data_IF_404741921770
#
_entry.id   IF_404741921770
#
_cell.length_a   1.000
_cell.length_b   1.000
_cell.length_c   1.000
_cell.angle_alpha   90.00
_cell.angle_beta   90.00
_cell.angle_gamma   90.00
#
_symmetry.space_group_name_H-M   'P 1'
#
loop_
_entity.id
_entity.type
_entity.pdbx_description
1 polymer ?
#
# COMPACT_ATOMS: atom_id res chain seq x y z
N UNK A 1 27.02 0.99 -21.45
CA UNK A 1 25.86 -0.29 -20.93
C UNK A 1 24.24 0.42 -21.17
N UNK A 2 23.69 -0.82 -21.75
CA UNK A 2 22.08 -0.55 -21.88
C UNK A 2 21.50 0.53 -20.49
N UNK A 3 20.80 1.29 -21.34
CA UNK A 3 19.90 1.58 -19.70
C UNK A 3 18.78 0.64 -19.93
N UNK A 4 19.12 -0.56 -18.48
CA UNK A 4 18.03 -1.39 -18.44
C UNK A 4 16.56 -0.52 -18.44
N UNK A 5 15.43 -0.97 -18.95
CA UNK A 5 14.17 -0.83 -18.46
C UNK A 5 14.10 -0.70 -16.76
N UNK A 6 13.49 0.02 -16.27
CA UNK A 6 12.88 0.36 -14.56
C UNK A 6 12.52 -1.30 -14.53
N UNK A 7 13.23 -1.85 -13.63
CA UNK A 7 12.88 -2.99 -12.98
C UNK A 7 11.89 -2.99 -12.17
N UNK A 8 10.94 -4.10 -11.78
CA UNK A 8 10.00 -3.89 -11.00
C UNK A 8 10.37 -3.53 -9.37
N UNK A 9 11.62 -4.37 -9.08
CA UNK A 9 12.41 -3.44 -7.62
C UNK A 9 12.33 -2.02 -7.84
N UNK A 10 12.60 -1.52 -8.77
CA UNK A 10 12.82 0.30 -8.67
C UNK A 10 11.50 0.63 -9.05
N UNK A 11 10.21 0.07 -9.37
CA UNK A 11 9.15 0.48 -8.86
C UNK A 11 8.58 1.07 -7.47
N UNK A 12 8.36 2.80 -7.62
CA UNK A 12 7.72 3.26 -6.37
C UNK A 12 6.54 1.87 -5.39
N UNK A 13 6.69 2.47 -4.89
CA UNK A 13 5.17 1.50 -3.64
C UNK A 13 4.30 3.08 -3.78
N UNK A 14 2.72 2.84 -3.82
CA UNK A 14 1.64 3.59 -3.57
C UNK A 14 1.51 3.59 -2.27
N UNK A 15 1.44 4.58 -1.36
CA UNK A 15 0.94 4.72 0.24
C UNK A 15 -0.10 5.89 -0.34
N UNK A 16 -0.85 5.10 0.37
CA UNK A 16 -2.48 5.81 0.46
C UNK A 16 -2.58 5.99 2.14
N UNK A 17 -2.95 7.14 2.54
CA UNK A 17 -2.58 7.36 3.47
C UNK A 17 -2.87 9.01 4.56
N UNK A 18 -4.15 9.42 5.20
CA UNK A 18 -4.93 10.97 4.77
C UNK A 18 -4.33 11.52 6.26
N UNK A 19 -3.68 10.93 7.28
CA UNK A 19 -2.92 11.54 8.25
C UNK A 19 -1.42 11.83 8.32
N UNK A 20 -1.17 13.13 8.27
CA UNK A 20 0.28 13.31 7.66
C UNK A 20 1.33 13.06 8.51
N UNK A 21 0.86 12.68 9.90
CA UNK A 21 2.04 12.08 11.10
C UNK A 21 2.08 10.85 10.36
N UNK A 22 1.21 9.70 10.33
CA UNK A 22 1.44 8.47 10.12
C UNK A 22 2.40 8.26 8.82
N UNK A 23 1.69 9.28 7.46
CA UNK A 23 2.49 9.20 6.24
C UNK A 23 4.01 8.93 5.95
N UNK A 24 4.32 10.23 6.79
CA UNK A 24 5.78 10.50 7.40
C UNK A 24 6.71 9.57 7.37
N UNK A 25 5.79 9.05 9.09
CA UNK A 25 6.48 7.68 9.70
C UNK A 25 6.34 6.90 8.55
N UNK A 26 5.50 6.35 8.02
CA UNK A 26 5.70 4.88 7.68
C UNK A 26 6.38 5.15 5.87
N UNK A 27 6.07 6.50 5.28
CA UNK A 27 7.10 6.88 4.26
C UNK A 27 8.36 6.57 4.79
N UNK A 28 9.27 7.36 5.90
CA UNK A 28 10.58 6.99 5.94
C UNK A 28 10.70 5.68 6.25
N UNK A 29 9.97 4.86 6.93
CA UNK A 29 10.58 3.83 7.55
C UNK A 29 10.25 3.01 5.93
N UNK A 30 9.53 2.89 4.74
CA UNK A 30 10.04 2.46 3.75
C UNK A 30 11.36 2.73 2.77
N UNK A 31 11.44 4.10 2.55
CA UNK A 31 12.23 5.02 2.23
C UNK A 31 13.87 4.68 3.03
N UNK A 32 13.65 4.02 4.18
CA UNK A 32 15.33 3.83 4.77
C UNK A 32 15.53 2.13 4.56
N UNK A 33 14.59 1.74 3.98
CA UNK A 33 14.56 0.33 3.21
C UNK A 33 14.55 0.37 2.22
N UNK A 34 14.99 0.78 1.51
CA UNK A 34 15.29 1.11 -0.70
C UNK A 34 14.09 1.33 -1.27
N UNK A 35 13.01 1.56 -0.67
CA UNK A 35 11.81 1.63 -1.62
C UNK A 35 11.79 3.44 -1.72
N UNK A 36 11.02 3.17 -3.16
CA UNK A 36 10.86 4.60 -3.40
C UNK A 36 9.46 4.36 -3.43
N UNK A 37 8.88 5.86 -2.89
CA UNK A 37 7.15 6.12 -2.75
C UNK A 37 7.00 7.03 -3.00
N UNK A 38 5.57 6.64 -3.63
CA UNK A 38 4.59 8.06 -3.85
C UNK A 38 3.42 8.13 -3.06
N UNK A 39 2.98 9.38 -2.55
CA UNK A 39 1.79 9.52 -1.33
C UNK A 39 0.39 10.06 -1.69
N UNK A 40 -0.64 9.05 -1.28
CA UNK A 40 -1.67 9.43 -1.92
C UNK A 40 -2.72 9.91 -0.68
N UNK A 41 -3.14 10.90 -0.49
CA UNK A 41 -3.64 10.76 1.13
C UNK A 41 -4.98 10.89 0.51
N UNK A 42 -5.80 10.40 -0.01
CA UNK A 42 -7.11 9.72 0.00
C UNK A 42 -7.16 8.47 -0.95
N UNK A 43 -8.45 7.47 -0.91
CA UNK A 43 -8.31 6.51 -2.02
C UNK A 43 -8.22 7.18 -3.45
N UNK A 44 -9.31 8.22 -3.39
CA UNK A 44 -9.44 8.70 -4.94
C UNK A 44 -8.30 8.76 -5.42
N UNK A 45 -7.63 9.60 -4.63
CA UNK A 45 -6.60 10.53 -5.49
C UNK A 45 -5.29 8.86 -5.25
N UNK A 46 -5.59 7.88 -4.90
CA UNK A 46 -4.49 6.58 -4.96
C UNK A 46 -5.10 6.02 -6.37
N UNK A 47 -6.23 6.14 -6.67
CA UNK A 47 -6.70 5.41 -8.00
C UNK A 47 -6.36 6.33 -8.89
N UNK A 48 -6.46 7.66 -8.81
CA UNK A 48 -6.10 8.17 -9.73
C UNK A 48 -4.60 8.06 -10.33
N UNK A 49 -3.56 7.80 -9.31
CA UNK A 49 -2.65 8.00 -9.29
C UNK A 49 -2.20 6.30 -10.01
N UNK A 50 -2.52 5.84 -10.00
CA UNK A 50 -2.66 4.18 -9.95
C UNK A 50 -3.47 3.88 -11.72
N UNK A 51 -4.07 4.99 -12.09
CA UNK A 51 -4.75 4.73 -13.43
C UNK A 51 -3.55 5.31 -14.38
N UNK A 52 -2.41 5.98 -14.16
CA UNK A 52 -1.52 6.32 -14.91
C UNK A 52 0.14 5.92 -14.58
N UNK A 53 0.00 5.80 -13.18
CA UNK A 53 1.74 5.50 -12.75
C UNK A 53 1.58 3.73 -12.94
N UNK A 54 3.25 3.31 -12.66
CA UNK A 54 3.37 2.23 -12.69
C UNK A 54 3.68 1.90 -11.10
N UNK A 55 3.81 0.90 -10.74
CA UNK A 55 3.59 0.87 -8.80
C UNK A 55 4.36 -0.44 -8.75
N UNK A 56 4.78 -0.73 -7.89
CA UNK A 56 5.48 -2.31 -7.44
C UNK A 56 4.32 -3.04 -6.92
N UNK A 57 4.07 -1.87 -5.75
CA UNK A 57 2.65 -2.44 -5.22
C UNK A 57 1.81 -1.40 -4.14
N UNK A 58 1.46 -1.83 -3.34
CA UNK A 58 0.31 -0.40 -2.24
C UNK A 58 0.24 -0.88 -0.65
N UNK A 59 0.14 0.22 -0.48
CA UNK A 59 0.12 0.15 1.00
C UNK A 59 -1.03 0.79 1.34
N UNK A 60 -2.08 0.63 1.75
CA UNK A 60 -3.02 1.67 2.43
C UNK A 60 -3.81 1.28 3.26
N UNK A 61 -4.03 2.85 4.25
CA UNK A 61 -4.77 2.76 5.45
C UNK A 61 -6.10 1.79 4.64
N UNK A 62 -6.93 1.24 6.06
CA UNK A 62 -8.24 0.45 5.67
C UNK A 62 -9.16 1.69 5.23
N UNK A 63 -8.51 2.63 6.10
CA UNK A 63 -10.09 3.80 5.92
C UNK A 63 -9.64 5.09 5.90
N UNK A 64 -10.13 5.85 4.61
CA UNK A 64 -9.77 6.53 3.95
C UNK A 64 -10.77 7.86 4.15
N UNK A 65 -10.43 8.82 4.36
CA UNK A 65 -12.22 9.42 4.30
C UNK A 65 -12.37 9.97 2.74
N UNK A 66 -13.64 10.67 2.12
CA UNK A 66 -13.86 10.84 1.09
C UNK A 66 -14.72 9.74 0.23
N UNK A 67 -14.83 8.54 0.82
CA UNK A 67 -16.15 7.78 0.02
C UNK A 67 -15.12 6.58 -0.30
N UNK A 68 -13.74 6.74 -0.84
CA UNK A 68 -13.08 5.53 -0.95
C UNK A 68 -12.44 4.98 0.12
N UNK A 69 -12.72 3.58 0.92
CA UNK A 69 -11.51 3.14 1.75
C UNK A 69 -10.58 2.09 0.68
N UNK A 70 -9.92 1.20 1.93
CA UNK A 70 -8.93 1.07 1.38
C UNK A 70 -9.19 -0.50 0.61
N UNK A 71 -10.80 -1.50 0.86
CA UNK A 71 -11.46 -1.93 0.49
C UNK A 71 -11.70 -1.84 -0.95
N UNK A 72 -12.29 -0.22 -1.30
CA UNK A 72 -12.61 0.19 -2.67
C UNK A 72 -11.99 0.26 -3.37
N UNK A 73 -10.75 0.39 -2.97
CA UNK A 73 -9.05 0.64 -3.73
C UNK A 73 -8.50 -0.72 -3.96
N UNK A 74 -9.53 -1.50 -3.03
CA UNK A 74 -8.76 -3.34 -3.72
C UNK A 74 -9.49 -3.57 -4.70
N UNK A 75 -10.98 -3.34 -4.80
CA UNK A 75 -11.64 -3.74 -5.62
C UNK A 75 -11.74 -3.33 -6.98
N UNK A 76 -11.21 -1.58 -6.61
CA UNK A 76 -10.72 -1.32 -8.17
C UNK A 76 -9.61 -1.53 -9.09
N UNK A 77 -8.37 -2.54 -8.15
CA UNK A 77 -6.62 -2.95 -8.15
C UNK A 77 -7.11 -4.20 -8.79
N UNK A 78 -8.33 -5.23 -8.41
CA UNK A 78 -8.48 -6.16 -8.68
C UNK A 78 -9.50 -6.21 -10.24
N UNK A 79 -9.87 -5.16 -10.74
CA UNK A 79 -10.54 -4.70 -12.01
C UNK A 79 -9.62 -4.06 -13.05
N UNK A 80 -9.02 -3.52 -12.16
CA UNK A 80 -7.94 -2.42 -13.25
C UNK A 80 -6.79 -3.02 -13.72
N UNK A 81 -6.13 -3.42 -12.48
CA UNK A 81 -4.73 -3.21 -12.56
C UNK A 81 -4.40 -4.77 -11.52
N UNK A 82 -5.39 -6.00 -12.42
CA UNK A 82 -5.22 -7.16 -11.62
C UNK A 82 -3.23 -7.68 -11.11
N UNK A 83 -2.37 -6.95 -11.87
CA UNK A 83 -0.98 -7.63 -11.73
C UNK A 83 -0.72 -7.11 -9.84
N UNK A 84 -1.52 -5.98 -9.79
CA UNK A 84 -1.08 -5.68 -8.23
C UNK A 84 -1.81 -6.08 -7.14
N UNK A 85 -2.91 -6.69 -7.40
CA UNK A 85 -4.04 -7.49 -6.67
C UNK A 85 -3.10 -8.37 -5.11
N UNK A 86 -2.13 -8.86 -5.56
CA UNK A 86 -1.63 -10.01 -4.86
C UNK A 86 -0.13 -8.65 -3.87
N UNK A 87 0.00 -7.63 -4.33
CA UNK A 87 0.86 -6.65 -3.62
C UNK A 87 0.34 -5.60 -3.08
N UNK A 88 -0.65 -5.67 -2.27
CA UNK A 88 -0.82 -4.76 -1.21
C UNK A 88 -1.20 -5.21 0.32
N UNK A 89 -0.76 -4.27 0.70
CA UNK A 89 -0.34 -4.31 2.42
C UNK A 89 -1.70 -3.49 2.77
N UNK A 90 -2.48 -3.23 3.88
CA UNK A 90 -2.70 -2.95 4.37
C UNK A 90 -2.91 -2.40 6.04
N UNK A 91 -2.88 -1.15 6.55
CA UNK A 91 -2.79 -0.55 7.94
C UNK A 91 -4.12 -0.37 8.45
N UNK A 92 -4.30 -0.65 9.52
CA UNK A 92 -5.65 -0.08 10.03
C UNK A 92 -5.37 0.16 11.58
N UNK A 93 -5.86 1.06 12.25
CA UNK A 93 -6.28 1.58 13.46
C UNK A 93 -7.04 0.52 14.57
N UNK A 94 -7.69 -0.31 13.78
CA UNK A 94 -8.90 -0.93 14.64
C UNK A 94 -8.85 -2.48 13.53
N UNK A 95 -8.39 -3.03 13.90
CA UNK A 95 -8.13 -4.46 13.26
C UNK A 95 -9.45 -5.54 13.63
N UNK A 96 -10.14 -4.75 14.56
CA UNK A 96 -11.73 -5.80 15.25
C UNK A 96 -12.61 -5.41 14.60
N UNK A 97 -12.50 -4.27 13.71
CA UNK A 97 -13.80 -3.35 13.02
C UNK A 97 -14.45 -4.06 12.32
N UNK A 98 -15.19 -4.62 12.23
CA UNK A 98 -16.40 -5.53 11.35
C UNK A 98 -16.41 -5.41 9.94
N UNK A 99 -16.10 -4.20 9.68
CA UNK A 99 -15.97 -3.75 8.19
C UNK A 99 -14.54 -4.17 8.24
N UNK A 100 -13.58 -4.47 8.51
CA UNK A 100 -12.66 -3.89 8.25
C UNK A 100 -12.21 -5.38 8.34
N UNK A 101 -12.51 -6.28 9.07
CA UNK A 101 -12.15 -8.08 9.19
C UNK A 101 -13.27 -8.36 7.90
N UNK A 102 -14.02 -7.59 7.77
CA UNK A 102 -15.08 -8.58 6.08
C UNK A 102 -13.60 -8.19 5.29
N UNK A 103 -13.23 -7.22 5.08
CA UNK A 103 -12.40 -6.95 3.81
C UNK A 103 -11.55 -7.64 4.05
N UNK A 104 -10.94 -8.05 4.83
CA UNK A 104 -9.60 -8.65 4.73
C UNK A 104 -9.79 -10.05 4.71
N UNK A 105 -10.80 -10.70 4.83
CA UNK A 105 -11.63 -11.90 4.78
C UNK A 105 -11.72 -12.28 3.19
N UNK A 106 -12.19 -11.13 2.87
CA UNK A 106 -12.69 -11.32 1.39
C UNK A 106 -11.72 -11.01 0.39
N UNK A 107 -10.65 -9.95 1.25
CA UNK A 107 -9.40 -9.43 -0.24
C UNK A 107 -8.26 -10.72 -0.28
N UNK A 108 -8.28 -10.92 1.25
CA UNK A 108 -6.99 -12.08 1.04
C UNK A 108 -5.70 -11.40 1.94
N UNK A 109 -5.64 -10.02 1.62
CA UNK A 109 -4.64 -8.96 1.73
C UNK A 109 -3.64 -9.03 3.04
N UNK A 110 -2.73 -9.04 3.20
CA UNK A 110 -2.30 -9.26 4.65
C UNK A 110 -2.38 -7.45 5.33
N UNK A 111 -1.93 -7.46 6.77
CA UNK A 111 -2.88 -6.52 7.49
C UNK A 111 -1.73 -5.67 8.37
N UNK A 112 -1.61 -5.02 8.35
CA UNK A 112 -0.54 -4.11 9.72
C UNK A 112 -1.09 -3.79 10.85
N UNK A 113 -1.43 -4.00 11.90
CA UNK A 113 -2.34 -2.93 12.73
C UNK A 113 -1.28 -2.27 13.68
N UNK A 114 -1.84 -0.87 13.54
CA UNK A 114 -1.21 0.26 13.86
C UNK A 114 -1.85 0.56 15.75
N UNK A 115 -0.49 0.86 16.38
CA UNK A 115 0.54 1.28 16.41
C UNK A 115 2.06 -0.10 15.64
N UNK A 116 2.32 0.24 15.44
CA UNK A 116 3.48 -1.22 14.89
C UNK A 116 4.58 -0.70 15.15
N UNK A 117 5.89 -1.65 14.97
CA UNK A 117 7.09 -1.59 14.93
C UNK A 117 7.69 -1.44 13.62
N UNK A 118 8.66 -0.72 12.73
CA UNK A 118 9.10 -0.74 11.69
C UNK A 118 9.70 -2.10 11.05
N UNK A 119 10.33 -2.83 11.87
CA UNK A 119 10.65 -4.26 11.35
C UNK A 119 9.47 -4.50 11.27
N UNK A 120 8.68 -5.01 12.09
CA UNK A 120 7.22 -5.51 11.60
C UNK A 120 6.59 -5.33 10.75
N UNK A 121 6.53 -4.47 10.43
CA UNK A 121 6.02 -3.63 8.89
C UNK A 121 6.72 -4.11 7.75
N UNK A 122 8.17 -3.24 8.14
CA UNK A 122 8.63 -4.02 6.71
C UNK A 122 9.01 -5.05 6.24
N UNK A 123 8.78 -6.52 7.40
CA UNK A 123 8.65 -8.05 7.03
C UNK A 123 7.21 -8.08 6.57
N UNK A 124 6.29 -7.52 6.38
CA UNK A 124 5.38 -7.96 6.08
C UNK A 124 5.22 -7.14 4.28
N UNK A 125 5.92 -6.08 4.33
CA UNK A 125 5.98 -5.60 2.93
C UNK A 125 6.75 -5.99 2.16
N UNK A 126 7.82 -6.80 2.72
CA UNK A 126 9.44 -7.56 1.57
C UNK A 126 8.72 -8.64 1.65
N UNK A 127 7.91 -9.44 2.53
CA UNK A 127 7.30 -10.53 2.01
C UNK A 127 5.63 -11.19 0.98
N UNK A 128 5.05 -9.33 1.21
CA UNK A 128 4.17 -9.10 -0.33
C UNK A 128 4.92 -8.39 -1.54
N UNK A 129 5.30 -8.12 -1.21
CA UNK A 129 6.40 -6.92 -2.51
C UNK A 129 7.93 -7.50 -2.86
N UNK A 130 8.72 -8.04 -2.50
CA UNK A 130 9.90 -8.55 -2.55
C UNK A 130 10.99 -7.32 -1.79
N UNK A 131 11.97 -7.95 -1.61
CA UNK A 131 13.12 -6.67 -0.85
C UNK A 131 13.22 -5.57 -2.12
N UNK A 132 13.35 -4.79 -1.27
CA UNK A 132 13.66 -3.30 -2.06
C UNK A 132 15.07 -3.24 -2.99
N UNK A 133 15.53 -3.39 -4.49
CA UNK A 133 16.97 -3.27 -4.64
C UNK A 133 18.24 -1.93 -4.06
#
# INVERSE_FOLDING_TARGET
MTQPGIKPSALPLLLIEDEPAVMSYVRAALERNGYSVVCGHSGAEGVRLLESGEFLGVVSDMRTPGGLDGGDVHAWITRNRPELASRIVFITGDIANEETVATLQKTGAPCVEKPFRVQQFISVVEQTMGKAQ
#
